data_IF_379005567537
#
_entry.id   IF_379005567537
#
_cell.length_a   1.000
_cell.length_b   1.000
_cell.length_c   1.000
_cell.angle_alpha   90.00
_cell.angle_beta   90.00
_cell.angle_gamma   90.00
#
_symmetry.space_group_name_H-M   'P 1'
#
loop_
_entity.id
_entity.type
_entity.pdbx_description
1 polymer ?
#
# COMPACT_ATOMS: atom_id res chain seq x y z
N UNK A 1 -16.22 21.29 7.41
CA UNK A 1 -16.23 20.06 7.95
C UNK A 1 -15.08 19.12 6.82
N UNK A 2 -14.38 18.62 8.05
CA UNK A 2 -12.61 17.94 7.34
C UNK A 2 -13.25 16.65 6.33
N UNK A 3 -13.13 17.00 5.31
CA UNK A 3 -13.28 15.84 4.39
C UNK A 3 -11.94 14.54 4.54
N UNK A 4 -11.94 13.33 4.85
CA UNK A 4 -10.90 12.69 5.20
C UNK A 4 -11.08 11.76 3.42
N UNK A 5 -9.80 12.04 3.06
CA UNK A 5 -9.46 11.04 2.16
C UNK A 5 -8.91 9.79 2.48
N UNK A 6 -9.53 8.90 1.41
CA UNK A 6 -9.65 7.63 1.64
C UNK A 6 -9.12 6.73 0.05
N UNK A 7 -8.22 5.52 0.37
CA UNK A 7 -7.60 4.77 -0.20
C UNK A 7 -7.59 3.00 -0.47
N UNK A 8 -8.08 2.52 -1.61
CA UNK A 8 -8.47 1.46 -1.66
C UNK A 8 -7.02 0.32 -1.96
N UNK A 9 -7.32 -0.53 -1.42
CA UNK A 9 -6.06 -1.85 -1.21
C UNK A 9 -6.30 -3.32 -1.70
N UNK A 10 -5.95 -3.76 -2.60
CA UNK A 10 -6.48 -5.60 -1.76
C UNK A 10 -6.02 -6.58 -1.18
N UNK A 11 -5.88 -7.41 -0.60
CA UNK A 11 -5.75 -7.87 0.25
C UNK A 11 -4.82 -8.86 -0.38
N UNK A 12 -3.10 -9.05 0.05
CA UNK A 12 -2.77 -8.59 1.60
C UNK A 12 -2.48 -7.14 1.70
N UNK A 13 -2.18 -6.46 0.82
CA UNK A 13 -1.26 -5.17 0.91
C UNK A 13 -1.82 -3.92 1.97
N UNK A 14 -3.12 -4.13 2.20
CA UNK A 14 -3.68 -3.23 3.24
C UNK A 14 -3.56 -3.69 4.71
N UNK A 15 -3.51 -5.02 5.14
CA UNK A 15 -2.81 -5.84 6.14
C UNK A 15 -1.26 -5.43 6.29
N UNK A 16 -0.65 -5.52 5.14
CA UNK A 16 0.85 -5.26 5.12
C UNK A 16 1.00 -4.11 5.70
N UNK A 17 0.88 -2.64 4.78
CA UNK A 17 0.52 -1.91 5.68
C UNK A 17 0.16 -1.45 6.68
N UNK A 18 -1.02 -1.96 7.89
CA UNK A 18 -1.36 -1.88 8.70
C UNK A 18 -0.10 -2.35 9.60
N UNK A 19 0.49 -3.77 9.21
CA UNK A 19 1.50 -4.24 10.58
C UNK A 19 2.25 -3.65 9.72
N UNK A 20 2.45 -2.31 9.23
CA UNK A 20 3.93 -1.30 8.88
C UNK A 20 5.56 -2.62 8.00
N UNK A 21 4.99 -3.52 7.30
CA UNK A 21 6.20 -4.30 6.69
C UNK A 21 5.89 -3.57 5.48
N UNK A 22 4.64 -3.28 4.71
CA UNK A 22 4.59 -2.20 3.81
C UNK A 22 4.23 -0.98 3.82
N UNK A 23 5.79 -0.25 3.44
CA UNK A 23 5.92 1.34 3.78
C UNK A 23 5.90 2.03 2.58
N UNK A 24 5.74 1.35 1.16
CA UNK A 24 6.05 2.16 -0.03
C UNK A 24 4.92 1.32 -0.66
N UNK A 25 3.72 2.23 -0.97
CA UNK A 25 2.83 1.47 -1.92
C UNK A 25 3.20 2.52 -3.24
N UNK A 26 2.54 1.39 -4.58
CA UNK A 26 3.49 1.64 -5.61
C UNK A 26 2.12 1.54 -6.48
N UNK A 27 2.45 3.16 -7.40
CA UNK A 27 1.06 3.58 -8.09
C UNK A 27 1.71 4.21 -9.55
N UNK A 28 0.40 3.84 -10.36
CA UNK A 28 0.74 4.64 -11.89
C UNK A 28 0.48 6.05 -11.74
N UNK A 29 0.20 6.69 -10.84
CA UNK A 29 -0.48 8.06 -10.77
C UNK A 29 0.38 8.69 -9.49
N UNK A 30 0.56 10.29 -9.25
CA UNK A 30 0.81 11.02 -8.63
C UNK A 30 -0.51 11.30 -7.53
N UNK A 31 -0.07 11.75 -6.64
CA UNK A 31 -1.02 12.71 -5.21
C UNK A 31 -0.06 14.01 -5.01
N UNK A 32 -0.82 14.78 -4.81
CA UNK A 32 0.10 16.16 -4.38
C UNK A 32 -0.33 15.56 -2.95
N UNK A 33 -1.28 15.05 -2.35
CA UNK A 33 -1.63 14.83 -0.78
C UNK A 33 -0.52 14.09 0.15
N UNK A 34 -0.45 15.26 1.03
CA UNK A 34 0.50 14.93 2.38
C UNK A 34 -0.02 14.89 3.53
N UNK A 35 -0.25 13.58 4.30
CA UNK A 35 -0.98 13.36 5.53
C UNK A 35 -1.86 12.14 5.38
N UNK A 36 -2.77 12.34 6.34
CA UNK A 36 -3.57 11.02 6.96
C UNK A 36 -4.81 10.56 5.61
N UNK A 37 -4.85 9.65 5.49
CA UNK A 37 -5.89 8.99 5.02
C UNK A 37 -6.49 7.39 5.34
N UNK A 38 -7.28 7.17 5.02
CA UNK A 38 -8.37 5.57 5.69
C UNK A 38 -7.67 5.08 4.21
N UNK A 39 -7.40 3.77 5.11
CA UNK A 39 -7.34 2.64 4.36
C UNK A 39 -8.70 1.85 4.24
N UNK A 40 -8.99 1.40 2.90
CA UNK A 40 -10.32 0.46 2.57
C UNK A 40 -9.64 -0.98 1.89
N UNK A 41 -9.78 -2.03 2.48
CA UNK A 41 -9.86 -3.00 2.22
C UNK A 41 -10.99 -3.25 1.37
N UNK A 42 -10.56 -3.44 -0.11
CA UNK A 42 -10.88 -3.85 -1.57
C UNK A 42 -11.49 -5.54 -1.29
N UNK A 43 -12.69 -5.55 -2.16
CA UNK A 43 -13.63 -7.28 -2.06
C UNK A 43 -12.20 -8.34 -2.21
N UNK A 44 -11.57 -7.73 -2.94
CA UNK A 44 -10.31 -8.92 -3.73
C UNK A 44 -9.47 -8.76 -2.61
N UNK A 45 -9.23 -10.34 -2.61
CA UNK A 45 -7.88 -10.79 -1.86
C UNK A 45 -7.25 -11.71 -3.21
N UNK A 46 -5.67 -11.37 -2.82
CA UNK A 46 -4.77 -12.09 -3.83
C UNK A 46 -4.16 -13.20 -2.96
N UNK A 47 -4.28 -14.44 -2.66
CA UNK A 47 -4.16 -15.88 -1.68
C UNK A 47 -2.61 -16.27 -1.95
N UNK A 48 -2.01 -16.31 -3.20
CA UNK A 48 -0.58 -16.00 -3.38
C UNK A 48 0.05 -15.42 -2.28
N UNK A 49 0.01 -14.08 -2.76
CA UNK A 49 0.84 -12.70 -1.59
C UNK A 49 0.35 -12.83 -0.41
N UNK A 50 -0.53 -13.59 0.13
CA UNK A 50 -1.21 -13.64 1.46
C UNK A 50 -0.61 -14.73 1.92
N UNK A 51 -0.26 -15.96 0.88
CA UNK A 51 0.92 -17.00 1.69
C UNK A 51 1.96 -16.58 1.49
N UNK A 52 2.77 -15.81 0.87
CA UNK A 52 3.99 -15.45 0.65
C UNK A 52 4.39 -14.42 2.08
N UNK A 53 3.49 -13.65 2.56
CA UNK A 53 3.77 -12.90 3.11
C UNK A 53 2.88 -13.57 4.93
N UNK A 54 2.96 -14.49 5.00
CA UNK A 54 2.33 -15.40 6.23
C UNK A 54 0.92 -14.85 6.53
N UNK A 55 0.50 -14.58 5.66
CA UNK A 55 -0.97 -13.50 5.91
C UNK A 55 -1.92 -14.75 5.55
N UNK A 56 -3.37 -15.38 6.19
CA UNK A 56 -4.34 -16.11 6.02
C UNK A 56 -5.12 -15.37 4.91
N UNK A 57 -5.58 -15.79 3.81
CA UNK A 57 -6.27 -15.06 2.83
C UNK A 57 -7.82 -15.27 3.53
N UNK A 58 -8.22 -16.41 4.30
CA UNK A 58 -9.61 -16.65 4.73
C UNK A 58 -9.78 -15.20 6.22
N UNK A 59 -8.65 -14.91 6.65
CA UNK A 59 -8.91 -14.47 7.91
C UNK A 59 -8.99 -12.51 8.04
N UNK A 60 -8.30 -12.42 6.63
CA UNK A 60 -8.38 -10.72 6.05
C UNK A 60 -9.97 -10.26 6.01
N UNK A 61 -9.77 -8.73 6.95
CA UNK A 61 -10.86 -8.08 6.44
C UNK A 61 -10.96 -7.58 5.07
N UNK A 62 -12.09 -7.57 4.59
CA UNK A 62 -12.47 -6.82 3.00
C UNK A 62 -13.84 -6.18 3.01
N UNK A 63 -13.75 -5.13 2.13
CA UNK A 63 -14.80 -4.42 1.78
C UNK A 63 -15.14 -3.39 2.54
N UNK A 64 -14.61 -2.83 3.42
CA UNK A 64 -14.20 -1.61 4.52
C UNK A 64 -13.46 -1.17 4.73
N UNK A 65 -13.33 0.15 5.81
CA UNK A 65 -12.28 0.68 6.44
C UNK A 65 -12.14 0.19 7.74
N UNK A 66 -10.80 0.14 7.12
CA UNK A 66 -9.97 -1.05 8.02
C UNK A 66 -8.43 -0.51 9.22
N UNK A 67 -8.51 0.78 9.11
CA UNK A 67 -7.63 1.78 9.83
C UNK A 67 -7.59 3.01 8.94
N UNK A 68 -5.85 3.67 9.29
CA UNK A 68 -5.13 4.70 8.80
C UNK A 68 -4.05 4.68 8.20
N UNK A 69 -3.47 5.41 7.28
CA UNK A 69 -2.19 5.92 7.26
C UNK A 69 -1.58 7.34 6.39
N UNK A 70 -0.44 7.45 6.85
CA UNK A 70 0.16 9.19 6.47
C UNK A 70 0.54 8.48 5.73
N UNK A 71 0.29 9.17 4.38
CA UNK A 71 1.17 9.76 3.16
C UNK A 71 2.12 10.87 3.62
N UNK A 72 3.22 10.39 3.89
CA UNK A 72 4.06 11.42 4.01
C UNK A 72 5.32 12.12 2.62
N UNK A 73 5.46 10.69 1.63
CA UNK A 73 6.38 10.94 0.37
C UNK A 73 5.85 10.58 -1.06
N UNK A 74 5.56 11.15 -2.13
CA UNK A 74 5.40 10.54 -3.37
C UNK A 74 5.90 10.56 -4.09
N UNK A 75 7.38 9.26 -4.54
CA UNK A 75 8.35 9.79 -5.05
C UNK A 75 8.11 9.05 -6.55
N UNK A 76 8.83 9.93 -7.87
CA UNK A 76 8.74 8.87 -9.22
C UNK A 76 9.62 8.02 -8.33
N UNK A 77 9.54 6.67 -9.30
CA UNK A 77 10.05 5.62 -9.61
C UNK A 77 11.10 5.47 -11.13
N UNK A 78 12.92 5.63 -10.15
CA UNK A 78 13.55 4.85 -11.67
C UNK A 78 13.54 3.11 -11.09
N UNK A 79 14.21 2.62 -11.92
CA UNK A 79 14.16 1.00 -12.17
C UNK A 79 15.51 0.54 -11.07
N UNK A 80 16.44 1.94 -10.40
CA UNK A 80 17.09 1.34 -9.12
C UNK A 80 16.04 1.65 -8.24
N UNK A 81 15.58 2.75 -7.84
CA UNK A 81 14.83 3.28 -6.46
C UNK A 81 13.73 2.02 -6.79
N UNK A 82 12.79 1.56 -7.60
CA UNK A 82 12.53 0.52 -7.28
C UNK A 82 13.20 -0.76 -6.87
N UNK A 83 14.28 -1.27 -7.18
CA UNK A 83 15.18 -2.28 -6.61
C UNK A 83 15.27 -2.09 -5.28
N UNK A 84 15.73 -0.55 -5.07
CA UNK A 84 16.43 -0.96 -3.70
C UNK A 84 15.20 -0.51 -2.79
N UNK A 85 13.62 -0.27 -3.15
CA UNK A 85 12.72 -0.36 -1.90
C UNK A 85 12.09 -1.89 -2.35
N UNK A 86 12.39 -2.40 -2.72
CA UNK A 86 12.07 -3.81 -2.84
C UNK A 86 11.06 -4.54 -1.26
N UNK A 87 11.93 -4.25 0.23
CA UNK A 87 12.00 -4.94 1.37
C UNK A 87 10.78 -3.83 1.80
N UNK A 88 10.81 -2.59 1.38
CA UNK A 88 9.40 -1.58 1.23
C UNK A 88 8.34 -2.03 0.69
N UNK A 89 8.15 -2.09 -0.30
CA UNK A 89 6.49 -2.24 -0.97
C UNK A 89 6.82 -3.93 -1.45
N UNK A 90 7.43 -4.77 -1.25
CA UNK A 90 7.10 -6.13 -0.69
C UNK A 90 6.88 -6.99 -2.14
N UNK A 91 6.61 -6.30 -3.61
CA UNK A 91 5.72 -6.66 -4.83
C UNK A 91 6.11 -7.68 -5.50
N UNK A 92 6.19 -8.55 -5.80
CA UNK A 92 6.36 -9.58 -6.84
C UNK A 92 6.84 -9.41 -8.46
N UNK A 93 6.19 -7.91 -8.45
CA UNK A 93 6.37 -7.61 -10.08
C UNK A 93 7.16 -7.00 -10.10
N UNK A 94 7.41 -6.37 -12.12
CA UNK A 94 8.54 -5.53 -12.14
C UNK A 94 8.11 -4.43 -12.49
N UNK A 95 9.63 -3.60 -12.68
CA UNK A 95 9.63 -2.10 -12.60
C UNK A 95 8.36 -1.87 -14.20
N UNK A 96 7.83 -0.89 -14.01
CA UNK A 96 7.45 0.07 -15.53
C UNK A 96 8.13 1.36 -15.26
N UNK A 97 7.77 2.14 -16.32
CA UNK A 97 8.36 3.84 -16.02
C UNK A 97 6.68 4.10 -16.05
N UNK A 98 6.94 5.54 -15.35
CA UNK A 98 5.93 5.93 -14.77
C UNK A 98 4.76 5.32 -13.74
N UNK A 99 5.52 5.03 -13.14
CA UNK A 99 5.42 4.67 -11.44
C UNK A 99 6.03 5.41 -10.36
N UNK A 100 5.18 5.27 -8.95
CA UNK A 100 5.63 6.29 -8.26
C UNK A 100 5.68 5.59 -7.35
N UNK A 101 6.36 5.97 -5.95
CA UNK A 101 6.22 5.15 -4.42
C UNK A 101 5.70 6.43 -3.68
N UNK A 102 4.51 5.45 -3.18
CA UNK A 102 3.50 6.38 -1.97
C UNK A 102 4.43 6.08 -0.79
N UNK A 103 5.31 6.94 0.01
CA UNK A 103 5.95 6.43 1.00
C UNK A 103 4.74 6.80 1.97
N UNK A 104 4.87 5.61 3.01
CA UNK A 104 3.56 5.21 3.86
C UNK A 104 4.45 5.36 5.37
N UNK A 105 3.90 6.26 6.55
CA UNK A 105 3.91 5.98 7.78
C UNK A 105 3.16 6.50 8.72
N UNK A 106 3.11 5.70 10.40
CA UNK A 106 1.94 6.03 10.98
C UNK A 106 1.21 5.13 10.82
N UNK A 107 0.61 3.66 10.74
CA UNK A 107 -0.48 2.87 10.11
C UNK A 107 -1.17 2.92 11.47
N UNK A 108 -2.93 3.08 11.58
CA UNK A 108 -3.60 3.10 13.21
C UNK A 108 -4.62 2.36 12.87
#
# INVERSE_FOLDING_TARGET
MTQFKALSFRQPWAELILQGRKTVDLRTYNTHHRGRILLHAAQTVEPDACRLHGIDPATVATGGFVGAVTVVDVVPLTEERYAATRDQHLAGRHFQPGMYGWVLADPV
#
